data_IF_814781277672
#
_entry.id   IF_814781277672
#
_cell.length_a   1.000
_cell.length_b   1.000
_cell.length_c   1.000
_cell.angle_alpha   90.00
_cell.angle_beta   90.00
_cell.angle_gamma   90.00
#
_symmetry.space_group_name_H-M   'P 1'
#
loop_
_entity.id
_entity.type
_entity.pdbx_description
1 polymer ?
#
# COMPACT_ATOMS: atom_id res chain seq x y z
N UNK A 1 -10.51 5.72 20.28
CA UNK A 1 -10.37 5.64 18.55
C UNK A 1 -9.90 7.05 18.29
N UNK A 2 -8.95 8.10 18.98
CA UNK A 2 -8.36 9.19 18.26
C UNK A 2 -6.54 8.61 18.21
N UNK A 3 -6.28 7.39 18.33
CA UNK A 3 -4.83 7.33 17.89
C UNK A 3 -4.25 6.67 17.02
N UNK A 4 -5.52 6.26 15.69
CA UNK A 4 -4.99 6.38 14.20
C UNK A 4 -4.93 7.64 13.66
N UNK A 5 -3.94 7.61 12.42
CA UNK A 5 -4.11 8.78 11.93
C UNK A 5 -4.91 9.65 11.20
N UNK A 6 -4.47 10.84 10.83
CA UNK A 6 -5.97 11.91 10.34
C UNK A 6 -5.80 12.43 8.82
N UNK A 7 -4.79 11.44 8.28
CA UNK A 7 -3.62 12.01 6.84
C UNK A 7 -5.22 11.73 6.02
N UNK A 8 -5.62 10.29 6.05
CA UNK A 8 -5.73 10.00 4.97
C UNK A 8 -7.28 10.58 4.62
N UNK A 9 -7.93 10.93 5.62
CA UNK A 9 -9.57 11.71 5.44
C UNK A 9 -8.78 12.87 4.38
N UNK A 10 -7.54 13.45 4.46
CA UNK A 10 -7.16 14.96 3.44
C UNK A 10 -7.20 14.51 2.05
N UNK A 11 -6.37 13.51 1.93
CA UNK A 11 -6.16 13.30 0.75
C UNK A 11 -7.36 12.74 -0.04
N UNK A 12 -8.41 11.28 0.50
CA UNK A 12 -9.88 11.35 -0.05
C UNK A 12 -10.56 12.90 -0.21
N UNK A 13 -10.61 13.45 0.04
CA UNK A 13 -10.69 15.24 0.10
C UNK A 13 -10.64 15.76 -1.33
N UNK A 14 -9.36 15.90 -2.06
CA UNK A 14 -8.55 16.28 -2.95
C UNK A 14 -8.06 15.37 -4.09
N UNK A 15 -8.24 14.28 -3.99
CA UNK A 15 -8.43 13.16 -4.62
C UNK A 15 -9.01 13.28 -6.15
N UNK A 16 -8.38 13.08 -6.93
CA UNK A 16 -9.12 13.04 -8.64
C UNK A 16 -11.10 12.22 -8.81
N UNK A 17 -10.86 11.09 -7.63
CA UNK A 17 -12.13 10.98 -7.73
C UNK A 17 -13.13 12.00 -7.02
N UNK A 18 -13.00 12.89 -6.23
CA UNK A 18 -14.00 13.53 -5.46
C UNK A 18 -14.90 14.08 -6.65
N UNK A 19 -16.15 13.63 -7.01
CA UNK A 19 -17.28 14.41 -8.01
C UNK A 19 -16.81 15.57 -8.16
N UNK A 20 -16.84 16.14 -9.97
CA UNK A 20 -16.53 17.17 -10.41
C UNK A 20 -17.73 18.55 -9.78
N UNK A 21 -18.87 17.83 -9.37
CA UNK A 21 -19.56 18.20 -8.86
C UNK A 21 -20.19 19.50 -7.88
N UNK A 22 -18.77 19.04 -6.68
CA UNK A 22 -18.71 19.33 -5.87
C UNK A 22 -17.48 20.13 -4.96
N UNK A 23 -16.74 20.33 -6.49
CA UNK A 23 -15.81 21.95 -6.50
C UNK A 23 -15.97 23.27 -6.11
N UNK A 24 -16.39 23.80 -4.74
CA UNK A 24 -16.69 25.09 -4.83
C UNK A 24 -15.87 26.32 -6.51
N UNK A 25 -16.55 26.86 -6.59
CA UNK A 25 -15.90 27.64 -8.19
C UNK A 25 -14.84 28.94 -7.83
N UNK A 26 -14.36 28.85 -6.63
CA UNK A 26 -13.56 29.12 -6.25
C UNK A 26 -12.50 28.62 -5.28
N UNK A 27 -11.63 27.46 -6.23
CA UNK A 27 -10.96 26.69 -5.48
C UNK A 27 -9.55 27.61 -5.16
N UNK A 28 -8.76 27.48 -4.35
CA UNK A 28 -7.67 28.37 -3.90
C UNK A 28 -6.74 27.41 -4.89
N UNK A 29 -5.27 27.79 -5.07
CA UNK A 29 -4.28 27.29 -6.06
C UNK A 29 -3.88 26.32 -5.03
N UNK A 30 -3.48 25.30 -5.76
CA UNK A 30 -3.25 24.49 -4.96
C UNK A 30 -1.75 24.62 -4.58
N UNK A 31 -1.03 23.78 -3.55
CA UNK A 31 0.09 24.46 -3.06
C UNK A 31 1.19 23.93 -4.50
N UNK A 32 2.55 24.10 -4.11
CA UNK A 32 3.52 24.23 -4.89
C UNK A 32 3.96 22.50 -4.47
N UNK A 33 4.63 21.81 -5.81
CA UNK A 33 5.27 20.70 -4.87
C UNK A 33 6.42 20.88 -3.90
N UNK A 34 7.41 22.25 -4.00
CA UNK A 34 8.03 22.06 -2.89
C UNK A 34 7.14 22.80 -1.47
N UNK A 35 6.04 23.40 -1.66
CA UNK A 35 5.11 23.25 -0.14
C UNK A 35 4.90 22.09 0.52
N UNK A 36 4.35 20.94 -0.85
CA UNK A 36 3.67 19.68 -0.25
C UNK A 36 4.74 19.03 0.26
N UNK A 37 6.07 18.88 -0.23
CA UNK A 37 7.11 18.46 0.62
C UNK A 37 7.69 18.94 1.80
N UNK A 38 7.46 20.41 1.68
CA UNK A 38 7.66 21.11 3.52
C UNK A 38 6.34 20.57 4.23
N UNK A 39 5.23 20.59 3.73
CA UNK A 39 4.23 20.06 4.78
C UNK A 39 4.03 18.81 5.25
N UNK A 40 4.85 17.82 4.33
CA UNK A 40 5.03 16.17 4.53
C UNK A 40 5.46 16.22 5.81
N UNK A 41 6.73 16.81 5.33
CA UNK A 41 7.96 16.66 6.21
C UNK A 41 7.92 17.39 7.52
N UNK A 42 7.16 18.90 7.65
CA UNK A 42 6.30 18.94 9.21
C UNK A 42 5.53 18.55 9.62
N UNK A 43 4.69 17.75 8.79
CA UNK A 43 3.61 16.72 9.75
C UNK A 43 3.98 15.66 10.59
N UNK A 44 5.90 14.97 9.83
CA UNK A 44 6.21 14.10 10.55
C UNK A 44 6.71 14.81 11.73
N UNK A 45 7.18 16.04 11.73
CA UNK A 45 8.13 16.69 12.97
C UNK A 45 7.42 16.71 13.96
N UNK A 46 5.86 17.30 13.65
CA UNK A 46 4.90 17.92 14.57
C UNK A 46 4.46 16.50 15.12
N UNK A 47 4.00 15.49 14.73
CA UNK A 47 3.74 14.08 14.83
C UNK A 47 4.36 13.14 15.93
N UNK A 48 5.77 13.69 15.53
CA UNK A 48 7.07 13.20 16.37
C UNK A 48 7.44 13.61 17.60
N UNK A 49 6.78 14.79 17.89
CA UNK A 49 6.87 15.52 18.79
C UNK A 49 5.47 14.90 19.63
N UNK A 50 4.41 14.75 19.52
CA UNK A 50 3.55 13.95 19.97
C UNK A 50 3.24 12.54 20.39
N UNK A 51 4.61 12.15 20.17
CA UNK A 51 4.85 10.54 19.86
C UNK A 51 4.02 9.76 19.15
N UNK A 52 3.78 10.48 17.88
CA UNK A 52 3.11 9.57 16.68
C UNK A 52 4.17 9.38 15.80
N UNK A 53 4.82 7.77 15.55
CA UNK A 53 5.67 7.80 14.08
C UNK A 53 5.33 6.94 13.54
N UNK A 54 5.63 7.53 12.24
CA UNK A 54 5.44 6.69 10.82
C UNK A 54 5.18 4.95 10.90
N UNK A 55 4.74 4.05 10.22
CA UNK A 55 4.53 3.33 10.42
C UNK A 55 4.84 2.69 9.23
N UNK A 56 3.99 3.25 7.85
CA UNK A 56 4.09 3.38 6.31
C UNK A 56 4.33 5.22 5.86
N UNK A 57 4.49 4.74 4.66
CA UNK A 57 4.53 6.11 3.39
C UNK A 57 3.37 7.40 4.03
N UNK A 58 1.62 6.78 3.98
CA UNK A 58 0.94 7.95 4.77
C UNK A 58 0.40 7.85 5.99
N UNK A 59 0.67 6.63 7.31
CA UNK A 59 0.09 6.64 8.32
C UNK A 59 1.41 7.01 9.56
N UNK A 60 0.80 7.30 10.52
CA UNK A 60 1.57 7.46 11.94
C UNK A 60 0.62 6.83 12.75
N UNK A 61 0.90 6.49 13.57
CA UNK A 61 0.51 5.68 15.09
C UNK A 61 1.55 5.61 16.46
N UNK A 62 1.00 6.42 17.55
CA UNK A 62 1.77 5.62 18.74
C UNK A 62 1.73 4.11 18.49
N UNK A 63 3.84 3.66 19.52
CA UNK A 63 3.72 2.13 19.88
C UNK A 63 2.76 1.18 20.10
N UNK A 64 2.22 0.56 19.37
CA UNK A 64 1.61 -0.66 19.93
C UNK A 64 0.04 -0.29 19.01
N UNK A 65 -0.05 1.12 18.14
CA UNK A 65 -1.14 1.29 17.56
C UNK A 65 -1.34 1.50 16.54
N UNK A 66 -0.48 1.13 15.67
CA UNK A 66 -0.32 0.68 14.36
C UNK A 66 -1.52 0.01 13.60
N UNK A 67 -2.28 0.55 12.58
CA UNK A 67 -3.43 -1.02 12.14
C UNK A 67 -2.72 -1.35 11.49
N UNK A 68 -3.08 -2.76 12.40
CA UNK A 68 -2.81 -3.98 11.60
C UNK A 68 -3.53 -4.48 10.52
N UNK A 69 -5.02 -3.59 10.07
CA UNK A 69 -5.43 -4.17 9.03
C UNK A 69 -4.74 -3.47 7.72
N UNK A 70 -4.49 -2.65 8.25
CA UNK A 70 -3.47 -2.03 6.78
C UNK A 70 -2.08 -2.83 6.91
N UNK A 71 -1.75 -2.98 7.28
CA UNK A 71 0.14 -3.66 7.91
C UNK A 71 -0.66 -5.08 7.23
N UNK A 72 -1.66 -5.76 7.08
CA UNK A 72 -2.00 -6.89 6.98
C UNK A 72 -1.75 -6.95 4.89
N UNK A 73 -2.63 -5.45 5.17
CA UNK A 73 -2.32 -5.65 3.29
C UNK A 73 -1.13 -5.07 2.58
N UNK A 74 -0.28 -4.62 3.26
CA UNK A 74 1.17 -4.37 2.67
C UNK A 74 2.12 -5.28 2.83
N UNK A 75 1.54 -6.42 4.03
CA UNK A 75 1.83 -7.87 4.20
C UNK A 75 2.10 -8.51 2.80
N UNK A 76 0.87 -8.03 1.88
CA UNK A 76 -0.08 -9.31 1.61
C UNK A 76 -0.93 -10.70 2.30
N UNK A 77 -1.12 -9.85 3.61
CA UNK A 77 -1.94 -11.31 4.29
C UNK A 77 -3.10 -11.34 3.56
N UNK A 78 -3.55 -12.48 3.68
CA UNK A 78 -4.84 -13.03 2.70
C UNK A 78 -5.69 -12.68 4.14
N UNK A 79 -6.97 -11.85 3.01
CA UNK A 79 -8.09 -11.43 3.25
C UNK A 79 -9.12 -11.41 2.47
N UNK A 80 -10.70 -11.74 3.30
CA UNK A 80 -11.47 -12.33 2.86
C UNK A 80 -12.79 -10.49 3.20
N UNK A 81 -12.81 -10.03 2.02
CA UNK A 81 -13.44 -8.85 1.83
C UNK A 81 -15.53 -9.62 1.88
N UNK A 82 -15.76 -8.81 2.77
CA UNK A 82 -17.47 -9.25 2.86
C UNK A 82 -18.09 -7.79 2.86
N UNK A 83 -19.21 -8.20 1.87
CA UNK A 83 -20.19 -7.08 1.25
C UNK A 83 -20.00 -6.90 -0.16
N UNK A 84 -21.03 -5.83 -0.46
CA UNK A 84 -21.07 -5.75 -1.74
C UNK A 84 -19.58 -4.85 -2.08
N UNK A 85 -19.04 -5.56 -3.01
CA UNK A 85 -18.03 -4.78 -3.89
C UNK A 85 -16.60 -4.85 -3.31
N UNK A 86 -17.02 -5.56 -2.28
CA UNK A 86 -15.61 -5.73 -1.13
C UNK A 86 -14.55 -6.55 -1.93
N UNK A 87 -13.17 -6.47 -2.10
CA UNK A 87 -12.01 -7.38 -2.56
C UNK A 87 -11.58 -8.49 -1.47
N UNK A 88 -10.95 -9.39 -2.26
CA UNK A 88 -10.44 -10.46 -1.20
C UNK A 88 -8.97 -10.95 -1.82
N UNK A 89 -8.23 -11.35 -1.24
CA UNK A 89 -7.08 -12.34 -1.41
C UNK A 89 -6.66 -13.43 -0.87
N UNK A 90 -7.22 -14.61 -1.29
CA UNK A 90 -6.72 -15.64 -0.82
C UNK A 90 -5.30 -15.89 -1.79
N UNK A 91 -4.46 -16.38 -1.53
CA UNK A 91 -2.88 -16.62 -2.11
C UNK A 91 -2.84 -17.67 -3.00
N UNK A 92 -3.23 -17.76 -4.04
CA UNK A 92 -2.60 -16.81 -5.03
C UNK A 92 -3.95 -15.98 -6.03
N UNK A 93 -5.09 -16.37 -4.97
CA UNK A 93 -6.26 -16.17 -6.06
C UNK A 93 -7.03 -14.57 -5.46
N UNK A 94 -7.06 -13.94 -6.07
CA UNK A 94 -7.56 -12.53 -6.03
C UNK A 94 -9.51 -12.53 -6.68
N UNK A 95 -9.76 -11.88 -5.86
CA UNK A 95 -11.48 -11.30 -6.62
C UNK A 95 -12.12 -10.19 -6.19
N UNK A 96 -13.52 -9.66 -6.64
CA UNK A 96 -14.12 -8.36 -5.73
C UNK A 96 -15.58 -9.08 -5.89
N UNK A 97 -16.42 -8.84 -4.82
CA UNK A 97 -17.62 -9.38 -4.52
C UNK A 97 -18.79 -7.86 -5.73
N UNK A 98 -19.45 -8.88 -6.30
CA UNK A 98 -20.48 -8.00 -7.10
C UNK A 98 -20.67 -6.70 -6.49
N UNK A 99 -20.34 -5.30 -7.48
CA UNK A 99 -21.29 -4.22 -6.59
C UNK A 99 -22.75 -3.85 -7.15
N UNK A 100 -23.84 -4.70 -8.14
CA UNK A 100 -24.87 -4.80 -7.97
C UNK A 100 -25.67 -5.14 -6.46
N UNK A 101 -26.20 -4.19 -6.32
CA UNK A 101 -27.16 -4.54 -5.24
C UNK A 101 -28.18 -5.29 -4.92
N UNK A 102 -28.98 -5.74 -6.26
CA UNK A 102 -30.19 -6.08 -6.88
C UNK A 102 -29.86 -7.94 -6.07
N UNK A 103 -28.60 -7.86 -7.62
CA UNK A 103 -27.80 -9.56 -7.03
C UNK A 103 -27.39 -9.96 -6.32
N UNK A 104 -26.88 -8.78 -5.38
CA UNK A 104 -26.21 -9.42 -4.09
C UNK A 104 -27.33 -9.84 -3.33
N UNK A 105 -28.42 -8.85 -3.16
CA UNK A 105 -29.80 -9.20 -2.25
C UNK A 105 -30.47 -10.41 -2.42
N UNK A 106 -30.36 -10.56 -3.42
CA UNK A 106 -31.25 -11.67 -4.20
C UNK A 106 -30.74 -13.13 -4.24
N UNK A 107 -29.07 -13.21 -3.95
CA UNK A 107 -28.58 -14.11 -3.57
C UNK A 107 -28.72 -14.46 -1.74
N UNK A 108 -28.83 -13.53 -1.15
CA UNK A 108 -28.73 -13.75 -0.03
C UNK A 108 -30.19 -14.03 0.54
N UNK A 109 -31.52 -13.83 -0.22
CA UNK A 109 -32.38 -13.79 0.06
C UNK A 109 -32.72 -15.65 -0.25
N UNK A 110 -32.16 -15.98 -1.18
CA UNK A 110 -32.61 -17.29 -1.93
C UNK A 110 -31.55 -18.97 -1.45
N UNK A 111 -30.82 -17.94 -0.32
CA UNK A 111 -29.68 -18.45 0.09
C UNK A 111 -28.93 -19.55 -0.97
N UNK A 112 -28.34 -18.29 -1.52
CA UNK A 112 -27.35 -18.45 -2.76
C UNK A 112 -26.06 -18.56 -2.53
N UNK A 113 -25.25 -19.21 -3.64
CA UNK A 113 -23.92 -19.67 -3.31
C UNK A 113 -22.75 -18.02 -3.45
N UNK A 114 -22.78 -17.27 -2.63
CA UNK A 114 -22.08 -16.41 -2.76
C UNK A 114 -20.74 -16.54 -3.79
N UNK A 115 -20.24 -17.22 -4.16
CA UNK A 115 -18.84 -17.47 -5.23
C UNK A 115 -19.15 -17.63 -6.62
N UNK A 116 -20.72 -17.64 -6.55
CA UNK A 116 -21.29 -16.87 -8.02
C UNK A 116 -21.15 -15.50 -8.29
N UNK A 117 -21.67 -14.70 -7.51
CA UNK A 117 -21.01 -12.94 -6.90
C UNK A 117 -19.67 -12.78 -7.36
N UNK A 118 -18.92 -13.28 -7.59
CA UNK A 118 -17.22 -13.22 -7.36
C UNK A 118 -17.16 -12.59 -9.34
N UNK A 119 -16.36 -11.44 -9.05
CA UNK A 119 -15.88 -10.70 -10.47
C UNK A 119 -14.68 -10.73 -10.45
N UNK A 120 -14.42 -10.08 -11.67
CA UNK A 120 -12.44 -10.19 -11.22
C UNK A 120 -11.94 -11.01 -11.12
N UNK A 121 -12.21 -12.19 -10.99
CA UNK A 121 -11.34 -13.56 -10.60
C UNK A 121 -10.21 -13.50 -11.41
N UNK A 122 -8.88 -13.64 -10.52
CA UNK A 122 -7.74 -13.56 -10.92
C UNK A 122 -6.65 -14.50 -10.20
N UNK A 123 -6.20 -15.53 -10.48
CA UNK A 123 -5.25 -15.99 -10.31
C UNK A 123 -3.80 -15.88 -10.44
N UNK A 124 -2.99 -15.00 -9.78
CA UNK A 124 -1.74 -14.28 -9.39
C UNK A 124 -0.46 -14.85 -9.79
N UNK A 125 0.40 -15.02 -10.86
CA UNK A 125 1.38 -15.35 -11.73
C UNK A 125 2.65 -15.27 -9.80
N UNK A 126 3.55 -16.24 -10.16
CA UNK A 126 4.53 -16.16 -9.03
C UNK A 126 5.15 -14.66 -8.89
N UNK A 127 5.21 -14.07 -10.57
CA UNK A 127 5.81 -13.07 -10.81
C UNK A 127 5.11 -11.70 -10.03
N UNK A 128 3.90 -11.64 -10.40
CA UNK A 128 2.82 -10.70 -9.79
C UNK A 128 3.14 -10.26 -8.30
N UNK A 129 3.12 -11.98 -7.82
CA UNK A 129 3.40 -11.82 -6.03
C UNK A 129 4.22 -11.24 -6.03
N UNK A 130 5.58 -11.95 -6.81
CA UNK A 130 6.95 -10.79 -6.00
C UNK A 130 6.62 -9.41 -6.25
N UNK A 131 6.11 -9.34 -7.32
CA UNK A 131 5.87 -7.59 -7.93
C UNK A 131 5.11 -6.53 -6.62
N UNK A 132 4.44 -7.73 -6.21
CA UNK A 132 3.43 -7.00 -5.13
C UNK A 132 4.08 -6.74 -3.84
N UNK A 133 4.76 -8.18 -3.50
CA UNK A 133 5.33 -8.36 -2.45
C UNK A 133 6.71 -6.73 -1.96
N UNK A 134 7.09 -6.63 -3.16
CA UNK A 134 8.36 -5.14 -3.24
C UNK A 134 7.21 -4.22 -2.94
N UNK A 135 6.09 -3.64 -4.02
CA UNK A 135 5.56 -2.25 -3.95
C UNK A 135 4.66 -2.26 -2.72
N UNK A 136 4.67 -3.49 -2.18
CA UNK A 136 3.21 -3.32 -0.93
C UNK A 136 4.37 -3.27 0.28
N UNK A 137 5.38 -4.07 0.31
CA UNK A 137 6.07 -4.07 1.74
C UNK A 137 6.84 -2.70 1.87
N UNK A 138 7.63 -2.36 0.69
CA UNK A 138 8.46 -1.34 0.41
C UNK A 138 7.65 0.11 0.82
N UNK A 139 5.88 0.26 1.20
CA UNK A 139 5.58 1.09 1.50
C UNK A 139 5.57 1.34 3.28
N UNK A 140 6.32 0.10 3.85
CA UNK A 140 6.19 0.13 5.33
C UNK A 140 7.60 0.79 5.50
N UNK A 141 7.94 1.35 6.61
CA UNK A 141 9.08 2.32 6.75
C UNK A 141 10.14 1.46 7.70
N UNK A 142 9.80 0.16 7.99
CA UNK A 142 10.87 -1.26 8.44
C UNK A 142 11.00 -1.91 7.15
N UNK A 143 10.39 -1.35 5.85
CA UNK A 143 10.90 -2.36 4.49
C UNK A 143 10.66 -3.77 4.57
N UNK A 144 10.68 -4.59 3.76
CA UNK A 144 10.42 -5.88 3.58
C UNK A 144 12.10 -6.41 3.89
N UNK A 145 11.49 -7.51 4.40
CA UNK A 145 12.92 -8.70 5.23
C UNK A 145 13.30 -9.70 4.01
N UNK A 146 14.42 -10.06 3.54
CA UNK A 146 14.99 -10.31 2.58
C UNK A 146 14.67 -12.17 2.83
N UNK A 147 14.87 -12.62 4.06
CA UNK A 147 14.25 -13.80 4.09
C UNK A 147 13.26 -14.81 3.91
N UNK A 148 12.13 -13.55 4.35
CA UNK A 148 10.49 -13.73 3.99
C UNK A 148 10.61 -13.84 2.68
N UNK A 149 10.91 -12.80 1.52
CA UNK A 149 11.05 -13.21 0.19
C UNK A 149 12.02 -14.62 -0.46
N UNK A 150 12.63 -14.75 0.01
CA UNK A 150 13.45 -16.17 -0.24
C UNK A 150 12.59 -17.10 0.44
N UNK A 151 11.95 -17.58 1.90
CA UNK A 151 11.13 -18.35 1.74
C UNK A 151 9.44 -18.33 1.42
N UNK A 152 9.07 -17.42 1.12
CA UNK A 152 8.09 -17.23 0.07
C UNK A 152 8.06 -17.81 -1.23
N UNK A 153 9.07 -17.15 -2.07
CA UNK A 153 8.89 -17.60 -3.45
C UNK A 153 10.20 -18.64 -3.62
N UNK A 154 10.83 -18.97 -2.85
CA UNK A 154 12.44 -19.90 -3.09
C UNK A 154 13.60 -19.62 -3.86
N UNK A 155 13.27 -18.23 -4.22
CA UNK A 155 14.05 -17.26 -4.90
C UNK A 155 15.39 -16.32 -4.28
N UNK A 156 16.44 -15.84 -4.07
CA UNK A 156 16.88 -14.66 -3.52
C UNK A 156 16.65 -13.20 -3.78
N UNK A 157 16.37 -12.88 -2.81
CA UNK A 157 16.03 -11.03 -3.56
C UNK A 157 16.82 -11.07 -4.62
N UNK A 158 17.95 -11.29 -4.55
CA UNK A 158 18.97 -11.00 -5.27
C UNK A 158 19.23 -11.19 -6.75
N UNK A 159 18.66 -12.86 -6.90
CA UNK A 159 18.85 -13.44 -8.11
C UNK A 159 17.50 -13.07 -8.81
N UNK A 160 16.41 -11.96 -8.08
CA UNK A 160 15.22 -11.48 -9.40
C UNK A 160 15.43 -9.85 -9.36
N UNK A 161 16.02 -9.69 -8.67
CA UNK A 161 15.82 -7.51 -7.98
C UNK A 161 17.27 -7.16 -8.22
N UNK A 162 18.62 -7.70 -8.74
CA UNK A 162 20.08 -7.76 -8.46
C UNK A 162 19.98 -6.26 -8.89
N UNK A 163 19.85 -5.72 -10.25
CA UNK A 163 19.67 -4.74 -11.29
C UNK A 163 19.14 -3.53 -10.89
N UNK A 164 17.64 -3.99 -10.60
CA UNK A 164 16.72 -2.96 -9.73
C UNK A 164 17.32 -2.11 -8.69
N UNK A 165 17.97 -3.06 -7.40
CA UNK A 165 18.42 -2.64 -6.34
C UNK A 165 19.58 -2.49 -6.32
N UNK A 166 20.49 -2.18 -7.36
CA UNK A 166 21.59 -1.70 -7.66
C UNK A 166 21.47 -0.23 -7.55
N UNK A 167 20.42 0.06 -8.51
CA UNK A 167 20.48 1.52 -9.44
C UNK A 167 19.49 2.20 -8.31
N UNK A 168 18.45 1.72 -7.20
CA UNK A 168 18.16 2.62 -6.25
C UNK A 168 18.85 2.41 -5.66
N UNK A 169 19.91 1.49 -4.78
CA UNK A 169 20.90 1.81 -4.11
C UNK A 169 21.95 3.14 -4.55
N UNK A 170 22.43 3.20 -5.65
CA UNK A 170 22.76 4.03 -6.50
C UNK A 170 22.36 5.76 -6.61
N UNK A 171 21.55 5.63 -6.65
CA UNK A 171 20.30 7.00 -6.62
C UNK A 171 19.80 7.31 -5.13
N UNK A 172 20.74 6.55 -4.01
CA UNK A 172 19.86 6.79 -2.55
C UNK A 172 18.44 6.64 -2.26
N UNK A 173 17.83 5.51 -3.12
CA UNK A 173 16.45 5.83 -2.81
C UNK A 173 16.27 4.41 -1.55
N UNK A 174 17.28 3.38 -1.81
CA UNK A 174 16.66 2.33 -0.95
C UNK A 174 18.41 2.34 -0.20
N UNK A 175 18.08 1.54 0.90
CA UNK A 175 19.10 1.31 2.23
C UNK A 175 18.57 0.24 2.64
N UNK A 176 19.70 -1.06 3.06
CA UNK A 176 19.41 -1.97 3.59
C UNK A 176 19.66 -1.61 5.62
N UNK A 177 18.75 -2.07 6.17
CA UNK A 177 18.82 -1.77 8.15
C UNK A 177 20.41 -2.02 8.32
N UNK A 178 20.71 -2.07 9.66
CA UNK A 178 21.83 -2.22 10.06
C UNK A 178 22.22 -3.82 10.33
N UNK A 179 20.90 -4.47 10.21
CA UNK A 179 21.28 -5.88 10.68
C UNK A 179 21.38 -6.66 8.96
N UNK A 180 21.43 -5.72 8.15
CA UNK A 180 20.79 -6.01 6.91
C UNK A 180 20.24 -7.26 6.00
N UNK A 181 19.23 -7.60 7.03
CA UNK A 181 18.23 -8.43 7.12
C UNK A 181 17.13 -7.33 6.38
N UNK A 182 16.87 -6.34 6.11
CA UNK A 182 15.59 -5.61 5.98
C UNK A 182 16.02 -4.31 4.82
N UNK A 183 15.41 -4.68 3.46
CA UNK A 183 15.62 -3.67 2.35
C UNK A 183 14.60 -2.48 2.79
N UNK A 184 14.45 -1.20 3.15
CA UNK A 184 13.37 -0.44 2.96
C UNK A 184 13.65 1.27 2.54
N UNK A 185 12.99 1.59 1.66
CA UNK A 185 12.97 3.04 1.65
C UNK A 185 14.15 3.77 2.00
N UNK A 186 14.97 4.66 2.06
CA UNK A 186 15.36 5.71 2.46
C UNK A 186 14.54 7.23 2.48
N UNK A 187 14.92 7.83 3.20
CA UNK A 187 13.79 9.57 3.44
C UNK A 187 13.41 9.71 2.44
N UNK A 188 14.19 9.89 1.55
CA UNK A 188 14.56 10.48 -0.50
C UNK A 188 13.51 9.79 -1.29
N UNK A 189 13.64 7.93 -0.83
CA UNK A 189 13.16 7.33 -1.51
C UNK A 189 11.73 6.92 -1.32
N UNK A 190 10.90 7.56 -0.21
CA UNK A 190 9.40 7.92 0.47
C UNK A 190 9.50 9.21 -0.41
N UNK A 191 9.75 10.15 -0.47
CA UNK A 191 9.03 10.79 -1.07
C UNK A 191 9.15 10.95 -2.94
N UNK A 192 9.61 10.47 -3.51
CA UNK A 192 10.13 9.79 -4.97
C UNK A 192 9.56 7.85 -5.17
N UNK A 193 8.36 7.76 -3.60
CA UNK A 193 8.15 5.69 -4.25
C UNK A 193 7.82 5.59 -5.62
N UNK A 194 6.68 6.50 -5.77
CA UNK A 194 6.21 6.05 -7.34
C UNK A 194 7.46 5.66 -8.41
N UNK A 195 8.15 6.44 -8.21
CA UNK A 195 9.17 5.77 -9.18
C UNK A 195 9.95 4.73 -8.67
N UNK A 196 10.46 4.61 -7.58
CA UNK A 196 11.05 3.31 -6.61
C UNK A 196 10.79 2.37 -6.79
N UNK A 197 9.65 1.97 -6.79
CA UNK A 197 8.47 1.24 -6.59
C UNK A 197 8.54 0.39 -7.88
N UNK A 198 8.03 1.47 -8.84
CA UNK A 198 8.40 1.14 -9.93
C UNK A 198 9.48 -0.10 -11.11
N UNK A 199 10.25 0.69 -10.48
CA UNK A 199 11.50 -0.58 -10.47
C UNK A 199 11.65 -1.47 -10.82
N UNK A 200 10.82 -2.46 -10.07
CA UNK A 200 10.44 -3.59 -9.18
C UNK A 200 9.18 -4.53 -10.43
N UNK A 201 8.89 -3.55 -11.01
CA UNK A 201 8.02 -4.15 -12.09
C UNK A 201 8.61 -5.21 -12.63
N UNK A 202 8.60 -6.85 -13.00
CA UNK A 202 9.06 -7.23 -13.85
C UNK A 202 8.50 -7.44 -15.66
N UNK A 203 9.29 -6.99 -16.13
CA UNK A 203 9.14 -7.08 -17.74
C UNK A 203 8.73 -8.71 -18.07
N UNK A 204 7.71 -8.59 -18.99
CA UNK A 204 7.37 -9.93 -19.94
C UNK A 204 7.20 -10.01 -21.12
#
# INVERSE_FOLDING_TARGET
>A
GSEMCIRDRFWNWYGEDANQTLRPKEMLPLPSEEDERRMYARTREILEQYGYHRYEISNYAKDGYACRHNIGYWNRTDYLGIGLGASSLIDPMRWRMTSDLSDYLECGKNQGDFANLREEVQTLRVSERMEEFMFLGLRLTKGIELQTFEHQFGKSFWDVYQDAADKLFSEQLLCLDESKKNLRLTDYGVDVSNYALAEFLLDY
#
